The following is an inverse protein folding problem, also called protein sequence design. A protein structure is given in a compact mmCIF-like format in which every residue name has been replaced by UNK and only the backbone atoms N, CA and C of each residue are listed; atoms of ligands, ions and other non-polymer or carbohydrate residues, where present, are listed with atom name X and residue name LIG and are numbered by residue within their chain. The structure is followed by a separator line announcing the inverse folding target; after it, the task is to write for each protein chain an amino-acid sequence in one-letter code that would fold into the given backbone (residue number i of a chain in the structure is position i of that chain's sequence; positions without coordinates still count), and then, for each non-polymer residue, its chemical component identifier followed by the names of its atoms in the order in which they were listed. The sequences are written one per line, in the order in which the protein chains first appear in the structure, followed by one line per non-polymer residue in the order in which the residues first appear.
data_IF_155896792777
#
_entry.id   IF_155896792777
#
_cell.length_a   1.000
_cell.length_b   1.000
_cell.length_c   1.000
_cell.angle_alpha   90.00
_cell.angle_beta   90.00
_cell.angle_gamma   90.00
#
_symmetry.space_group_name_H-M   'P 1'
#
loop_
_entity.id
_entity.type
_entity.pdbx_description
1 polymer ?
#
# COMPACT_ATOMS: atom_id res chain seq x y z
N UNK A 1 17.64 -14.29 9.65
CA UNK A 1 16.07 -13.61 9.39
C UNK A 1 15.56 -12.76 10.52
N UNK A 2 15.48 -11.70 10.41
CA UNK A 2 14.82 -10.57 11.38
C UNK A 2 13.51 -11.40 12.03
N UNK A 3 13.49 -11.80 13.13
CA UNK A 3 12.53 -12.45 13.57
C UNK A 3 11.08 -11.36 13.27
N UNK A 4 9.86 -11.98 13.09
CA UNK A 4 8.79 -11.23 12.43
C UNK A 4 8.08 -11.00 13.77
N UNK A 5 7.82 -9.86 13.74
CA UNK A 5 6.90 -9.27 15.57
C UNK A 5 5.41 -9.83 14.96
N UNK A 6 5.13 -10.94 16.05
CA UNK A 6 3.22 -11.07 16.22
C UNK A 6 2.42 -9.92 16.41
N UNK A 7 1.34 -10.31 16.03
CA UNK A 7 0.19 -8.97 16.92
C UNK A 7 0.22 -9.73 17.93
N UNK A 8 0.13 -8.55 18.85
CA UNK A 8 -0.12 -8.74 20.36
C UNK A 8 -1.29 -8.27 20.68
N UNK A 9 -1.70 -7.40 20.07
CA UNK A 9 -2.94 -6.21 20.27
C UNK A 9 -4.37 -7.17 19.34
N UNK A 10 -5.60 -7.36 20.49
CA UNK A 10 -6.70 -7.56 19.38
C UNK A 10 -7.32 -6.47 18.59
N UNK A 11 -7.83 -7.14 17.35
CA UNK A 11 -8.24 -6.22 16.11
C UNK A 11 -9.41 -5.21 17.22
N UNK A 12 -9.89 -5.23 18.05
CA UNK A 12 -10.94 -3.99 18.53
C UNK A 12 -9.28 -3.35 19.07
N UNK A 13 -8.57 -3.80 20.08
CA UNK A 13 -7.66 -2.45 20.72
C UNK A 13 -7.03 -1.82 19.46
N UNK A 14 -6.53 -2.43 18.07
CA UNK A 14 -6.32 -1.42 17.31
C UNK A 14 -6.81 -0.94 16.88
N UNK A 15 -8.85 -0.74 16.89
CA UNK A 15 -9.30 -0.12 16.49
C UNK A 15 -10.01 1.04 16.95
N UNK A 16 -9.21 0.81 18.65
CA UNK A 16 -10.09 2.18 19.44
C UNK A 16 -8.66 2.90 19.33
N UNK A 17 -7.14 2.46 19.29
CA UNK A 17 -5.78 3.59 19.41
C UNK A 17 -5.78 4.38 17.82
N UNK A 18 -6.86 3.72 17.21
CA UNK A 18 -6.58 4.17 15.81
C UNK A 18 -7.74 5.91 15.80
N UNK A 19 -8.67 5.55 16.90
CA UNK A 19 -10.09 6.28 17.03
C UNK A 19 -9.46 7.87 17.77
N UNK A 20 -8.22 6.95 19.02
CA UNK A 20 -8.09 8.00 20.26
C UNK A 20 -6.88 8.95 19.36
N UNK A 21 -6.14 8.32 17.95
CA UNK A 21 -5.29 8.96 17.31
C UNK A 21 -6.06 9.78 16.75
N UNK A 22 -6.82 10.35 16.09
CA UNK A 22 -8.00 10.59 15.51
C UNK A 22 -8.56 11.89 15.96
N UNK A 23 -8.82 11.64 17.80
CA UNK A 23 -8.99 12.61 18.44
C UNK A 23 -7.94 13.32 19.03
N UNK A 24 -6.86 13.11 18.98
CA UNK A 24 -5.65 13.51 19.55
C UNK A 24 -5.71 13.49 21.17
N UNK A 25 -6.20 12.42 21.47
CA UNK A 25 -6.48 11.74 23.05
C UNK A 25 -5.72 9.77 22.74
N UNK A 26 -4.76 9.94 22.42
CA UNK A 26 -4.10 8.63 22.04
C UNK A 26 -3.23 8.39 23.16
N UNK A 27 -3.16 7.30 24.18
CA UNK A 27 -2.62 7.14 24.92
C UNK A 27 -1.27 6.53 24.69
N UNK A 28 0.18 6.44 25.59
CA UNK A 28 1.45 5.64 25.21
C UNK A 28 1.00 3.94 24.87
N UNK A 29 -0.09 3.49 25.13
CA UNK A 29 -0.48 2.36 24.94
C UNK A 29 -1.17 2.48 23.37
N UNK A 30 -1.87 3.08 23.36
CA UNK A 30 -2.58 3.19 22.16
C UNK A 30 -1.12 3.47 20.73
N UNK A 31 -0.26 4.24 21.05
CA UNK A 31 0.75 4.53 20.21
C UNK A 31 1.45 2.95 19.75
N UNK A 32 1.59 2.36 20.95
CA UNK A 32 2.48 1.10 21.29
C UNK A 32 1.44 -0.35 20.29
N UNK A 33 -0.18 -0.14 20.62
CA UNK A 33 -0.66 -1.20 19.90
C UNK A 33 -0.89 -0.38 18.10
N UNK A 34 -0.52 0.54 17.68
CA UNK A 34 -0.10 0.55 16.22
C UNK A 34 0.89 0.22 15.65
N UNK A 35 1.94 0.54 16.69
CA UNK A 35 3.25 0.65 16.28
C UNK A 35 3.63 -0.97 16.29
N UNK A 36 2.91 -1.96 17.03
CA UNK A 36 3.32 -3.44 16.88
C UNK A 36 2.24 -3.77 15.66
N UNK A 37 0.87 -3.61 15.60
CA UNK A 37 -0.04 -4.09 14.47
C UNK A 37 0.91 -3.32 13.25
N UNK A 38 1.67 -2.14 13.17
CA UNK A 38 2.39 -1.81 11.52
C UNK A 38 3.68 -3.02 11.84
N UNK A 39 4.46 -2.91 12.68
CA UNK A 39 5.44 -3.81 12.62
C UNK A 39 5.08 -5.39 12.16
N UNK A 40 3.94 -5.93 12.54
CA UNK A 40 3.58 -7.16 12.41
C UNK A 40 3.10 -7.43 10.75
N UNK A 41 2.65 -6.48 9.98
CA UNK A 41 2.72 -6.12 8.44
C UNK A 41 4.15 -6.27 7.93
N UNK A 42 5.30 -6.79 8.38
CA UNK A 42 6.30 -6.97 8.35
C UNK A 42 6.98 -8.83 7.66
N UNK A 43 5.60 -9.41 8.29
CA UNK A 43 5.42 -10.71 8.57
C UNK A 43 4.81 -11.10 6.60
N UNK A 44 3.95 -10.74 6.12
CA UNK A 44 2.95 -10.86 5.11
C UNK A 44 3.93 -10.28 4.36
N UNK A 45 4.29 -8.83 4.34
CA UNK A 45 5.11 -8.08 3.27
C UNK A 45 6.00 -9.38 2.89
N UNK A 46 7.18 -9.58 3.85
CA UNK A 46 8.27 -10.67 3.48
C UNK A 46 7.55 -12.06 2.65
N UNK A 47 6.34 -12.59 3.21
CA UNK A 47 5.81 -13.46 2.48
C UNK A 47 5.28 -13.01 1.26
N UNK A 48 4.96 -12.13 0.78
CA UNK A 48 4.60 -11.78 -0.66
C UNK A 48 5.79 -11.48 -1.28
N UNK A 49 6.35 -10.97 -0.70
CA UNK A 49 8.02 -9.83 -1.63
C UNK A 49 8.38 -11.80 -1.87
N UNK A 50 8.83 -12.56 -1.49
CA UNK A 50 8.90 -14.05 -1.21
C UNK A 50 8.43 -14.35 -2.66
N UNK A 51 7.32 -14.70 -2.88
CA UNK A 51 6.16 -15.00 -3.88
C UNK A 51 6.57 -14.52 -4.73
N UNK A 52 6.07 -13.28 -5.10
CA UNK A 52 6.66 -12.04 -6.14
C UNK A 52 8.13 -12.41 -7.02
N UNK A 53 8.57 -12.22 -5.63
CA UNK A 53 10.19 -12.62 -6.50
C UNK A 53 10.58 -13.73 -7.49
N UNK A 54 10.17 -15.04 -6.75
CA UNK A 54 9.94 -15.92 -7.19
C UNK A 54 9.39 -16.21 -8.69
N UNK A 55 8.10 -15.43 -8.65
CA UNK A 55 7.18 -15.41 -10.09
C UNK A 55 7.82 -14.68 -11.06
N UNK A 56 8.70 -13.51 -10.83
CA UNK A 56 9.43 -12.30 -11.08
C UNK A 56 10.74 -12.77 -11.81
N UNK A 57 10.99 -14.42 -10.89
CA UNK A 57 12.70 -14.79 -11.83
C UNK A 57 12.45 -14.68 -13.41
N UNK A 58 13.44 -14.46 -13.82
CA UNK A 58 13.28 -14.42 -15.56
C UNK A 58 13.23 -13.50 -16.23
N UNK A 59 12.66 -13.00 -15.23
CA UNK A 59 11.45 -11.39 -16.33
C UNK A 59 11.98 -10.41 -16.02
N UNK A 60 11.76 -9.15 -16.38
CA UNK A 60 12.00 -7.89 -16.25
C UNK A 60 11.24 -7.26 -15.83
N UNK A 61 11.37 -7.34 -14.44
CA UNK A 61 10.39 -6.82 -13.33
C UNK A 61 11.02 -7.28 -12.20
N UNK A 62 10.85 -5.14 -11.84
CA UNK A 62 11.22 -4.86 -10.34
C UNK A 62 10.44 -4.80 -9.20
N UNK A 63 10.35 -5.76 -8.24
CA UNK A 63 10.03 -5.80 -7.43
C UNK A 63 10.36 -4.86 -6.29
N UNK A 64 9.71 -3.95 -5.84
CA UNK A 64 10.01 -3.70 -4.70
C UNK A 64 9.17 -3.57 -3.45
N UNK A 65 9.45 -3.39 -2.37
CA UNK A 65 8.94 -3.79 -0.89
C UNK A 65 8.32 -2.56 -0.29
N UNK A 66 7.21 -2.12 0.63
CA UNK A 66 6.57 -0.62 1.21
C UNK A 66 6.16 -1.02 2.41
N UNK A 67 6.96 -0.74 3.47
CA UNK A 67 5.88 -0.55 4.44
C UNK A 67 5.97 0.56 5.46
N UNK A 68 4.46 1.29 5.73
CA UNK A 68 3.79 2.28 5.47
C UNK A 68 4.54 2.95 6.80
N UNK A 69 4.96 4.10 6.72
CA UNK A 69 5.59 4.95 8.39
C UNK A 69 4.19 5.41 9.05
N UNK A 70 4.94 5.58 10.34
CA UNK A 70 3.71 5.80 11.12
C UNK A 70 2.80 7.08 11.06
N UNK A 71 3.87 8.08 10.66
CA UNK A 71 3.47 9.66 10.65
C UNK A 71 2.56 9.31 9.50
N UNK A 72 2.39 8.68 8.33
CA UNK A 72 1.48 8.57 6.99
C UNK A 72 0.20 7.65 7.50
N UNK A 73 0.62 6.65 8.69
CA UNK A 73 -0.71 6.24 9.35
C UNK A 73 -1.59 7.25 10.00
N UNK A 74 -0.93 7.96 10.80
CA UNK A 74 -1.73 9.00 11.28
C UNK A 74 -2.50 9.70 10.96
N UNK A 75 -1.70 10.25 9.72
CA UNK A 75 -2.24 11.41 9.24
C UNK A 75 -3.81 10.99 7.86
N UNK A 76 -3.36 9.53 7.64
CA UNK A 76 -4.56 8.72 6.72
C UNK A 76 -5.84 8.73 8.24
N UNK A 77 -5.32 8.17 9.49
CA UNK A 77 -6.13 8.35 10.47
C UNK A 77 -6.97 9.86 10.53
N UNK A 78 -6.21 11.08 11.10
CA UNK A 78 -6.91 12.23 10.86
C UNK A 78 -8.03 12.56 9.70
N UNK A 79 -7.36 12.45 8.33
CA UNK A 79 -8.01 12.66 7.26
C UNK A 79 -9.17 11.75 6.88
N UNK A 80 -9.36 10.91 7.32
CA UNK A 80 -10.94 10.03 7.07
C UNK A 80 -11.14 9.23 8.55
N UNK A 81 -12.26 10.42 8.78
CA UNK A 81 -12.86 9.96 10.15
C UNK A 81 -13.61 8.84 10.28
N UNK A 82 -13.77 8.41 9.13
CA UNK A 82 -14.96 7.07 9.27
C UNK A 82 -14.17 5.86 8.72
N UNK A 83 -12.64 5.83 8.88
CA UNK A 83 -11.70 4.98 8.45
C UNK A 83 -11.39 3.91 9.41
N UNK A 84 -11.18 2.69 9.56
CA UNK A 84 -10.58 1.68 10.65
C UNK A 84 -9.34 1.56 10.40
N UNK A 85 -8.06 1.50 11.03
CA UNK A 85 -6.94 1.24 10.96
C UNK A 85 -6.45 -0.35 10.62
N UNK A 86 -7.22 -0.81 11.12
CA UNK A 86 -7.26 -2.51 11.38
C UNK A 86 -8.08 -2.91 9.73
N UNK A 87 -8.35 -2.11 8.91
CA UNK A 87 -8.91 -2.10 7.33
C UNK A 87 -8.07 -1.19 6.53
N UNK A 88 -7.25 -0.91 7.00
CA UNK A 88 -6.09 -0.20 5.83
C UNK A 88 -5.66 -1.42 4.98
N UNK A 89 -5.38 -0.95 3.78
CA UNK A 89 -4.78 -1.76 3.27
C UNK A 89 -3.52 -1.96 2.59
N UNK A 90 -3.40 -0.12 2.68
CA UNK A 90 -1.73 0.36 2.07
C UNK A 90 -0.54 0.28 3.41
N UNK A 91 -1.05 -0.53 4.49
CA UNK A 91 0.11 -0.92 5.45
C UNK A 91 1.60 -1.45 5.04
N UNK A 92 1.18 -2.62 4.74
CA UNK A 92 2.37 -3.15 3.56
C UNK A 92 2.13 -3.72 2.44
N UNK A 93 2.91 -3.17 1.80
CA UNK A 93 2.34 -3.28 -0.25
C UNK A 93 3.91 -3.56 -0.64
N UNK A 94 3.49 -4.32 -1.99
CA UNK A 94 4.72 -4.97 -3.20
C UNK A 94 4.44 -4.13 -3.60
N UNK A 95 5.72 -3.05 -4.66
CA UNK A 95 5.48 -2.51 -6.43
C UNK A 95 6.44 -3.36 -6.94
N UNK A 96 5.59 -3.59 -8.28
CA UNK A 96 5.70 -4.49 -9.30
C UNK A 96 6.02 -3.11 -10.21
N UNK A 97 7.39 -3.04 -10.89
CA UNK A 97 7.39 -2.57 -12.10
C UNK A 97 7.54 -3.12 -13.44
N UNK A 98 7.19 -2.70 -14.32
CA UNK A 98 6.99 -3.62 -15.86
C UNK A 98 7.65 -2.39 -17.15
N UNK A 99 7.85 -3.11 -17.84
CA UNK A 99 8.41 -2.18 -19.26
C UNK A 99 7.05 -1.81 -19.77
N UNK A 100 5.98 -2.19 -19.36
CA UNK A 100 5.01 -2.16 -20.46
C UNK A 100 3.38 -2.75 -19.84
N UNK A 101 2.73 -2.10 -20.86
CA UNK A 101 1.27 -2.73 -19.77
C UNK A 101 1.02 -4.23 -20.10
N UNK A 102 1.70 -4.59 -21.51
CA UNK A 102 1.14 -5.77 -21.57
C UNK A 102 1.77 -7.19 -20.85
N UNK A 103 3.11 -6.75 -20.34
CA UNK A 103 3.86 -7.56 -19.36
C UNK A 103 2.90 -7.61 -18.23
N UNK A 104 2.68 -6.41 -17.63
CA UNK A 104 2.09 -6.14 -16.11
C UNK A 104 0.29 -7.09 -16.15
N UNK A 105 -0.04 -6.98 -17.14
CA UNK A 105 -1.36 -7.47 -17.63
C UNK A 105 -1.39 -9.10 -16.98
N UNK A 106 -0.17 -9.74 -17.92
CA UNK A 106 0.03 -10.99 -17.84
C UNK A 106 0.40 -11.69 -16.95
N UNK A 107 1.79 -10.86 -16.41
CA UNK A 107 2.16 -11.21 -15.02
C UNK A 107 1.11 -11.47 -14.00
N UNK A 108 -0.18 -10.20 -13.92
CA UNK A 108 -1.13 -10.09 -13.11
C UNK A 108 -2.34 -11.16 -12.99
N UNK A 109 -2.47 -11.32 -14.39
CA UNK A 109 -3.59 -12.77 -14.67
C UNK A 109 -2.90 -14.20 -13.91
N UNK A 110 -1.59 -14.50 -14.46
CA UNK A 110 -0.86 -15.42 -14.12
C UNK A 110 -0.88 -15.25 -12.33
N UNK A 111 -0.62 -14.20 -11.84
CA UNK A 111 -0.72 -14.11 -10.55
C UNK A 111 -1.79 -14.36 -9.82
N UNK A 112 -2.57 -13.96 -10.21
CA UNK A 112 -4.30 -14.04 -9.59
C UNK A 112 -4.97 -15.82 -10.20
N UNK A 113 -4.27 -16.60 -11.13
CA UNK A 113 -4.68 -18.12 -11.31
C UNK A 113 -3.63 -18.34 -10.44
N UNK A 114 -3.09 -18.07 -9.65
CA UNK A 114 -2.39 -19.02 -8.96
C UNK A 114 -2.73 -19.45 -8.06
N UNK A 115 -2.38 -20.92 -7.01
CA UNK A 115 -2.80 -21.21 -6.10
C UNK A 115 -2.18 -21.03 -5.09
N UNK A 116 -3.19 -20.31 -4.11
CA UNK A 116 -2.59 -20.34 -2.78
C UNK A 116 -3.39 -19.88 -1.71
N UNK A 117 -3.40 -19.55 -0.54
CA UNK A 117 -4.52 -19.77 0.56
C UNK A 117 -5.05 -18.45 0.61
N UNK A 118 -4.37 -17.03 0.50
CA UNK A 118 -4.66 -15.47 0.54
C UNK A 118 -5.48 -15.76 -0.24
N UNK A 119 -6.56 -14.61 0.50
CA UNK A 119 -7.84 -13.86 0.05
C UNK A 119 -8.05 -12.56 -1.09
N UNK A 120 -8.15 -12.79 -1.96
CA UNK A 120 -8.23 -11.74 -3.06
C UNK A 120 -10.00 -11.11 -2.71
N UNK A 121 -9.16 -9.06 -2.26
CA UNK A 121 -10.23 -8.37 -1.86
C UNK A 121 -10.72 -7.90 -3.11
N UNK A 122 -10.16 -7.46 -4.10
CA UNK A 122 -10.04 -6.73 -4.97
C UNK A 122 -10.77 -7.40 -6.66
N UNK A 123 -11.28 -8.29 -6.39
CA UNK A 123 -11.72 -8.82 -8.03
C UNK A 123 -12.31 -8.00 -8.75
N UNK A 124 -12.67 -7.23 -8.78
CA UNK A 124 -13.06 -6.16 -9.68
C UNK A 124 -12.21 -4.71 -9.93
N UNK A 125 -12.44 -4.16 -11.30
CA UNK A 125 -11.63 -3.29 -11.78
C UNK A 125 -11.63 -1.50 -10.69
N UNK A 126 -12.18 -1.73 -9.84
CA UNK A 126 -12.09 -0.13 -8.59
C UNK A 126 -10.98 0.08 -8.50
N UNK A 127 -10.15 -0.57 -8.92
CA UNK A 127 -8.41 -0.28 -8.54
C UNK A 127 -7.62 -0.51 -9.70
N UNK A 128 -8.38 -0.41 -10.66
CA UNK A 128 -7.54 -0.63 -12.18
C UNK A 128 -7.31 1.10 -12.91
N UNK A 129 -6.47 2.10 -12.22
CA UNK A 129 -6.51 3.15 -12.77
C UNK A 129 -5.63 3.14 -13.95
N UNK A 130 -5.36 2.33 -14.63
CA UNK A 130 -4.92 2.24 -15.87
C UNK A 130 -6.55 2.48 -16.88
N UNK A 131 -7.14 1.52 -16.95
CA UNK A 131 -8.09 1.92 -17.05
C UNK A 131 -9.43 3.27 -16.59
N UNK A 132 -9.46 3.59 -15.79
CA UNK A 132 -10.24 4.64 -15.12
C UNK A 132 -9.06 5.88 -13.94
N UNK A 133 -8.05 6.37 -14.85
CA UNK A 133 -7.11 7.44 -14.28
C UNK A 133 -8.10 8.03 -12.91
N UNK A 134 -7.34 8.53 -12.03
CA UNK A 134 -7.75 9.19 -10.78
C UNK A 134 -7.54 10.86 -11.53
N UNK A 135 -8.67 11.65 -10.94
CA UNK A 135 -8.89 13.05 -11.26
C UNK A 135 -7.12 13.96 -11.48
N UNK A 136 -6.18 13.33 -10.76
CA UNK A 136 -4.95 13.48 -10.50
C UNK A 136 -4.06 13.44 -11.81
N UNK A 137 -4.44 12.32 -12.39
CA UNK A 137 -3.78 11.87 -13.47
C UNK A 137 -3.17 10.24 -13.19
N UNK A 138 -3.48 10.27 -11.67
CA UNK A 138 -2.41 8.53 -11.94
C UNK A 138 -3.55 7.41 -12.48
N UNK A 139 -2.33 6.94 -13.07
CA UNK A 139 -2.40 5.67 -13.42
C UNK A 139 -1.51 4.72 -12.35
N UNK A 140 -2.25 2.78 -12.79
CA UNK A 140 -1.79 2.19 -12.27
C UNK A 140 -2.65 1.47 -11.78
N UNK A 141 -2.41 -0.22 -11.45
CA UNK A 141 -3.37 -1.51 -11.40
C UNK A 141 -3.17 -1.65 -10.07
N UNK A 142 -4.11 -1.97 -8.66
CA UNK A 142 -4.04 -2.70 -7.53
C UNK A 142 -4.64 -3.60 -7.18
N UNK A 143 -3.87 -4.71 -6.64
CA UNK A 143 -4.72 -5.90 -5.87
C UNK A 143 -4.59 -6.14 -4.66
N UNK A 144 -5.63 -6.06 -3.83
CA UNK A 144 -5.61 -6.01 -2.55
C UNK A 144 -5.90 -7.75 -1.99
N UNK A 145 -4.76 -8.02 -0.96
CA UNK A 145 -5.27 -9.21 -0.45
C UNK A 145 -5.15 -9.30 1.15
N UNK A 146 -5.87 -10.32 1.82
CA UNK A 146 -6.18 -10.29 2.91
C UNK A 146 -5.01 -11.99 3.39
N UNK A 147 -3.88 -11.67 3.70
CA UNK A 147 -2.98 -12.71 4.34
C UNK A 147 -4.26 -14.23 4.99
N UNK A 148 -4.43 -15.32 4.72
CA UNK A 148 -4.36 -16.29 5.34
C UNK A 148 -3.15 -17.35 5.24
N UNK A 149 -2.66 -18.05 6.66
CA UNK A 149 -1.90 -18.73 6.76
C UNK A 149 -1.55 -20.08 5.97
N UNK A 150 -1.08 -20.92 5.77
CA UNK A 150 -1.07 -22.18 5.05
C UNK A 150 -0.98 -23.29 5.97
N UNK A 151 -0.40 -22.80 7.00
CA UNK A 151 0.38 -23.30 8.49
C UNK A 151 -0.42 -22.76 9.62
N UNK A 152 -0.39 -23.25 10.83
CA UNK A 152 -0.83 -22.96 12.27
C UNK A 152 0.06 -21.56 12.51
N UNK A 153 1.48 -21.94 12.27
CA UNK A 153 2.65 -21.16 12.72
C UNK A 153 2.20 -19.52 11.85
N UNK A 154 1.59 -19.49 10.85
CA UNK A 154 0.97 -17.72 10.10
C UNK A 154 -0.13 -17.81 10.78
N UNK A 155 -0.65 -18.17 11.40
CA UNK A 155 -1.94 -17.92 11.77
C UNK A 155 -2.23 -16.39 12.98
N UNK A 156 -1.51 -16.23 13.56
CA UNK A 156 -0.89 -14.82 14.04
C UNK A 156 -1.40 -13.57 13.21
N UNK A 157 -0.86 -13.74 11.67
CA UNK A 157 -0.87 -12.61 10.96
C UNK A 157 -2.29 -12.71 9.88
N UNK A 158 -3.36 -13.46 10.40
CA UNK A 158 -4.21 -13.64 9.22
C UNK A 158 -5.34 -12.45 9.48
N UNK A 159 -5.70 -12.17 8.52
CA UNK A 159 -6.76 -11.02 8.36
C UNK A 159 -6.16 -9.57 8.20
N UNK A 160 -4.04 -9.83 8.20
CA UNK A 160 -3.75 -8.26 7.66
C UNK A 160 -3.88 -8.48 6.21
N UNK A 161 -3.92 -6.93 6.03
CA UNK A 161 -3.86 -7.02 4.23
C UNK A 161 -2.92 -6.45 4.24
N UNK A 162 -2.53 -6.23 2.49
CA UNK A 162 -1.27 -6.01 1.95
C UNK A 162 -1.85 -5.44 0.37
N UNK A 163 -1.23 -4.83 -0.06
CA UNK A 163 -1.66 -4.28 -1.27
C UNK A 163 -0.41 -4.12 -2.47
N UNK A 164 -0.39 -4.87 -3.88
CA UNK A 164 0.32 -5.26 -4.89
C UNK A 164 0.07 -3.94 -5.61
N UNK A 165 1.12 -3.00 -6.33
CA UNK A 165 0.68 -1.90 -6.98
C UNK A 165 1.47 -2.39 -8.28
N UNK A 166 1.18 -2.49 -9.35
CA UNK A 166 1.35 -2.94 -10.09
C UNK A 166 1.63 -1.34 -11.43
N UNK A 167 2.56 -1.17 -12.18
CA UNK A 167 2.67 0.10 -12.75
C UNK A 167 4.32 -0.05 -13.91
N UNK A 168 3.97 0.01 -14.88
CA UNK A 168 5.04 0.79 -16.07
C UNK A 168 5.59 1.45 -15.15
N UNK A 169 7.38 1.23 -15.66
CA UNK A 169 7.98 2.78 -15.58
C UNK A 169 7.86 3.65 -16.03
N UNK A 170 6.85 4.42 -16.84
CA UNK A 170 6.55 5.66 -17.08
C UNK A 170 5.16 5.56 -16.04
N UNK A 171 4.48 5.15 -15.84
CA UNK A 171 3.38 5.12 -14.48
C UNK A 171 4.41 5.37 -12.93
N UNK A 172 5.07 4.39 -12.86
CA UNK A 172 6.31 4.78 -11.95
C UNK A 172 7.26 6.13 -11.88
N UNK A 173 7.68 6.45 -12.77
CA UNK A 173 8.10 7.97 -13.13
C UNK A 173 7.49 9.02 -12.83
N UNK A 174 6.40 9.48 -13.55
CA UNK A 174 5.12 10.11 -13.00
C UNK A 174 4.63 10.30 -11.81
N UNK A 175 4.01 9.10 -10.96
CA UNK A 175 3.83 8.89 -9.93
C UNK A 175 5.38 9.10 -8.46
N UNK A 176 6.59 9.33 -8.88
CA UNK A 176 7.23 9.63 -8.06
C UNK A 176 8.03 11.14 -8.69
N UNK A 177 7.59 11.80 -9.28
CA UNK A 177 7.86 12.74 -9.73
C UNK A 177 6.83 14.11 -9.12
N UNK A 178 5.37 13.26 -8.83
CA UNK A 178 4.08 13.73 -8.54
C UNK A 178 4.19 13.85 -6.61
N UNK A 179 5.03 12.61 -6.29
CA UNK A 179 5.32 12.69 -4.87
C UNK A 179 6.52 13.87 -4.33
N UNK A 180 7.31 13.59 -5.34
CA UNK A 180 8.75 14.70 -5.16
C UNK A 180 7.83 16.19 -5.16
N UNK A 181 7.34 16.60 -6.10
CA UNK A 181 6.83 18.24 -6.50
C UNK A 181 5.90 18.43 -5.29
N UNK A 182 5.18 17.22 -4.39
CA UNK A 182 4.19 17.83 -3.12
C UNK A 182 5.25 17.81 -2.32
N UNK A 183 6.30 16.95 -2.17
CA UNK A 183 6.70 17.37 -0.76
C UNK A 183 7.60 18.65 -0.79
N UNK A 184 8.17 18.73 -2.05
CA UNK A 184 9.21 20.57 -2.04
C UNK A 184 7.74 21.62 -2.25
N UNK A 185 6.96 21.57 -2.89
CA UNK A 185 5.62 22.67 -2.05
C UNK A 185 5.25 22.75 -0.85
N UNK A 186 4.75 21.63 -0.47
CA UNK A 186 4.49 21.05 0.86
C UNK A 186 5.44 21.94 2.12
N UNK A 187 6.88 21.89 1.84
CA UNK A 187 7.75 22.16 2.76
C UNK A 187 8.43 23.66 1.94
N UNK A 188 7.96 24.08 0.94
CA UNK A 188 8.11 25.33 0.57
C UNK A 188 6.52 26.17 0.79
N UNK A 189 5.86 26.29 1.86
CA UNK A 189 4.62 26.82 2.62
C UNK A 189 4.92 27.88 2.80
N UNK A 190 6.00 29.17 1.29
CA UNK A 190 6.22 30.79 1.38
C UNK A 190 5.30 30.88 0.13
N UNK A 191 5.55 30.11 -1.40
CA UNK A 191 4.75 30.01 -2.37
C UNK A 191 3.00 30.14 -2.44
N UNK A 192 2.57 30.48 -2.03
CA UNK A 192 0.62 30.31 -2.49
C UNK A 192 0.55 30.46 -3.72
N UNK A 193 -0.48 29.48 -4.13
CA UNK A 193 -1.02 28.91 -5.54
C UNK A 193 -0.20 27.71 -5.80
N UNK A 194 0.97 27.54 -6.46
CA UNK A 194 1.72 26.86 -6.77
C UNK A 194 1.14 25.27 -6.98
N UNK A 195 0.56 24.69 -5.80
CA UNK A 195 -0.18 23.12 -5.79
C UNK A 195 -0.75 22.66 -6.60
N UNK A 196 -1.89 23.79 -7.24
CA UNK A 196 -2.91 23.26 -7.65
C UNK A 196 -2.52 23.11 -9.80
N UNK A 197 -1.35 24.60 -10.30
CA UNK A 197 -1.20 24.05 -11.19
C UNK A 197 -0.25 22.87 -10.97
N UNK A 198 0.50 22.40 -10.32
CA UNK A 198 1.30 21.64 -10.32
C UNK A 198 0.66 19.74 -11.15
N UNK A 199 -0.43 19.87 -9.91
CA UNK A 199 -1.67 18.69 -10.57
C UNK A 199 -2.42 18.58 -11.97
N UNK A 200 -2.63 20.10 -12.36
CA UNK A 200 -2.74 20.06 -13.68
C UNK A 200 -1.78 19.71 -14.49
N UNK A 201 -0.33 20.17 -14.51
CA UNK A 201 0.58 19.98 -15.29
C UNK A 201 1.30 18.44 -15.43
N UNK A 202 0.89 18.35 -14.24
CA UNK A 202 1.34 16.58 -14.39
C UNK A 202 0.00 15.74 -14.88
N UNK A 203 -1.25 16.20 -14.90
CA UNK A 203 -2.19 15.63 -15.39
C UNK A 203 -2.16 15.88 -16.80
N UNK A 204 -2.01 16.96 -17.14
CA UNK A 204 -1.31 16.70 -19.25
C UNK A 204 -0.21 16.22 -19.45
N UNK A 205 0.64 15.90 -18.31
CA UNK A 205 1.46 15.14 -19.07
C UNK A 205 1.53 13.16 -19.17
N UNK A 206 0.21 13.03 -18.66
CA UNK A 206 0.21 11.86 -18.24
C UNK A 206 -0.77 10.96 -19.84
N UNK A 207 -0.62 12.14 -20.78
CA UNK A 207 -1.61 11.40 -21.93
C UNK A 207 -0.60 11.41 -23.33
#
# INVERSE_FOLDING_TARGET
MARSTAPEFSRGRVKRAGRAVRTNSASTEDHLAIENFRSSHSHILNAFQASLRNRARQKDVTVAQRLKRRVTIYDKLKRRPNFSLTEMQDIAGCRLIFKNIAELTSFRESYLGARFKHKLLTDDDRFDYILKPKADGYRGLHDVYEYRAARESGEPWNKLRIELQYRTIYQHAWATAVEVAGLLTENEHKFGRAADTYVEFFAWQAN
#
